data_IF_686462127186
#
_entry.id   IF_686462127186
#
_cell.length_a   1.000
_cell.length_b   1.000
_cell.length_c   1.000
_cell.angle_alpha   90.00
_cell.angle_beta   90.00
_cell.angle_gamma   90.00
#
_symmetry.space_group_name_H-M   'P 1'
#
loop_
_entity.id
_entity.type
_entity.pdbx_description
1 polymer ?
#
# COMPACT_ATOMS: atom_id res chain seq x y z
N UNK A 1 -3.88 7.15 19.53
CA UNK A 1 -4.74 5.93 20.24
C UNK A 1 -3.50 4.75 19.82
N UNK A 2 -2.73 4.57 21.04
CA UNK A 2 -1.91 3.24 21.39
C UNK A 2 -2.99 2.00 20.57
N UNK A 3 -2.43 1.28 19.70
CA UNK A 3 -3.74 0.13 19.09
C UNK A 3 -4.23 -0.49 20.10
N UNK A 4 -5.94 -0.32 20.55
CA UNK A 4 -6.03 -1.13 21.66
C UNK A 4 -6.01 -2.24 21.35
N UNK A 5 -4.91 -2.89 22.41
CA UNK A 5 -5.10 -5.02 22.54
C UNK A 5 -3.53 -4.91 22.37
N UNK A 6 -2.53 -4.01 22.38
CA UNK A 6 -1.33 -4.41 22.50
C UNK A 6 -0.99 -4.86 23.92
N UNK A 7 -0.78 -5.93 24.17
CA UNK A 7 -0.40 -6.35 25.96
C UNK A 7 0.29 -5.58 26.49
N UNK A 8 0.91 -4.62 27.68
CA UNK A 8 1.65 -4.24 28.13
C UNK A 8 3.15 -5.05 28.44
N UNK A 9 3.84 -4.44 27.45
CA UNK A 9 5.46 -5.27 27.29
C UNK A 9 6.21 -5.48 28.50
N UNK A 10 5.96 -6.99 28.28
CA UNK A 10 6.58 -7.57 29.70
C UNK A 10 7.62 -6.84 29.96
N UNK A 11 8.30 -7.75 31.30
CA UNK A 11 9.61 -7.11 32.08
C UNK A 11 10.87 -6.92 31.21
N UNK A 12 11.71 -6.00 31.85
CA UNK A 12 12.70 -5.82 30.45
C UNK A 12 13.27 -7.32 30.62
N UNK A 13 14.10 -7.78 29.55
CA UNK A 13 14.87 -9.24 29.45
C UNK A 13 16.28 -8.85 30.06
N UNK A 14 16.82 -9.56 30.83
CA UNK A 14 18.12 -10.00 31.57
C UNK A 14 19.12 -8.61 31.22
N UNK A 15 19.27 -8.51 29.66
CA UNK A 15 20.30 -7.77 29.55
C UNK A 15 20.00 -6.35 29.27
N UNK A 16 19.03 -5.56 29.52
CA UNK A 16 18.37 -4.14 29.33
C UNK A 16 18.62 -3.72 30.67
N UNK A 17 18.90 -4.34 31.50
CA UNK A 17 18.95 -3.89 33.14
C UNK A 17 20.35 -3.74 33.82
N UNK A 18 20.89 -2.65 34.41
CA UNK A 18 22.74 -2.70 35.32
C UNK A 18 22.73 -3.73 35.81
N UNK A 19 23.79 -4.09 36.01
CA UNK A 19 24.05 -5.58 36.87
C UNK A 19 23.61 -5.31 38.00
N UNK A 20 24.02 -4.01 39.24
CA UNK A 20 23.27 -3.96 40.07
C UNK A 20 21.69 -3.92 40.59
N UNK A 21 21.10 -4.28 39.18
CA UNK A 21 19.29 -4.47 39.48
C UNK A 21 18.65 -5.36 40.38
N UNK A 22 19.59 -6.66 40.06
CA UNK A 22 19.06 -7.86 40.85
C UNK A 22 19.50 -7.82 42.56
N UNK A 23 21.02 -7.24 42.30
CA UNK A 23 21.97 -7.49 43.89
C UNK A 23 21.76 -6.57 44.91
N UNK A 24 21.13 -5.31 44.23
CA UNK A 24 21.76 -3.99 45.35
C UNK A 24 19.82 -3.62 45.73
N UNK A 25 19.51 -4.04 46.56
CA UNK A 25 18.50 -4.01 47.10
C UNK A 25 18.18 -2.38 47.73
N UNK A 26 19.11 -1.91 48.75
CA UNK A 26 18.91 -0.76 49.10
C UNK A 26 19.22 0.38 47.90
N UNK A 27 19.96 0.83 47.01
CA UNK A 27 20.24 1.04 45.99
C UNK A 27 18.67 1.08 45.08
N UNK A 28 18.34 0.26 44.62
CA UNK A 28 17.36 0.07 44.01
C UNK A 28 15.46 0.52 44.52
N UNK A 29 15.63 0.61 46.33
CA UNK A 29 14.74 0.94 46.60
C UNK A 29 14.65 2.66 46.78
N UNK A 30 16.30 3.02 47.30
CA UNK A 30 16.39 4.84 46.75
C UNK A 30 15.99 5.14 45.23
N UNK A 31 16.07 3.94 44.20
CA UNK A 31 16.37 4.93 42.99
C UNK A 31 14.45 4.76 42.56
N UNK A 32 13.59 4.11 43.11
CA UNK A 32 11.81 3.38 43.26
C UNK A 32 11.46 4.46 43.31
N UNK A 33 11.83 5.51 44.78
CA UNK A 33 10.94 6.15 45.48
C UNK A 33 10.58 7.28 44.53
N UNK A 34 9.89 8.24 45.42
CA UNK A 34 9.75 9.52 44.59
C UNK A 34 10.78 10.22 44.41
N UNK A 35 10.60 11.46 43.79
CA UNK A 35 11.84 12.01 43.74
C UNK A 35 11.38 13.78 45.21
N UNK A 36 12.32 13.88 45.92
CA UNK A 36 12.10 15.10 47.31
C UNK A 36 11.68 16.18 46.59
N UNK A 37 10.81 16.87 47.42
CA UNK A 37 9.54 18.17 46.78
C UNK A 37 10.81 19.43 46.42
N UNK A 38 12.23 19.29 47.08
CA UNK A 38 13.10 20.52 46.46
C UNK A 38 14.39 19.61 45.99
N UNK A 39 14.93 20.23 45.21
CA UNK A 39 16.25 20.26 45.10
C UNK A 39 17.14 20.45 45.61
N UNK A 40 16.85 21.58 46.13
CA UNK A 40 18.05 22.45 47.00
C UNK A 40 17.98 21.79 48.05
N UNK A 41 17.57 20.51 48.80
CA UNK A 41 17.56 19.94 50.11
C UNK A 41 18.83 19.02 50.12
N UNK A 42 18.92 18.11 48.96
CA UNK A 42 19.66 17.68 48.87
C UNK A 42 20.22 17.44 47.01
N UNK A 43 21.17 17.86 46.32
CA UNK A 43 21.31 18.00 45.32
C UNK A 43 22.36 16.68 44.58
N UNK A 44 23.12 16.46 45.36
CA UNK A 44 23.90 15.59 44.91
C UNK A 44 22.70 14.25 44.94
N UNK A 45 22.20 13.85 45.79
CA UNK A 45 21.13 12.62 45.68
C UNK A 45 20.42 12.37 44.64
N UNK A 46 19.68 13.94 44.64
CA UNK A 46 18.69 13.84 43.22
C UNK A 46 19.17 14.12 42.17
N UNK A 47 20.41 14.58 42.18
CA UNK A 47 21.21 14.62 40.43
C UNK A 47 21.62 13.27 40.24
N UNK A 48 22.03 12.42 41.05
CA UNK A 48 22.83 10.97 40.82
C UNK A 48 21.05 10.02 39.95
N UNK A 49 20.25 10.19 40.89
CA UNK A 49 18.92 9.69 40.73
C UNK A 49 18.54 9.71 39.42
N UNK A 50 18.34 11.49 38.96
CA UNK A 50 18.21 11.84 37.66
C UNK A 50 18.70 11.23 36.59
N UNK A 51 20.33 11.58 36.91
CA UNK A 51 21.16 11.05 35.81
C UNK A 51 21.17 9.28 35.46
N UNK A 52 20.63 8.60 36.37
CA UNK A 52 20.37 7.27 36.94
C UNK A 52 19.03 6.70 35.42
N UNK A 53 18.55 7.66 35.92
CA UNK A 53 17.09 7.22 35.29
C UNK A 53 16.99 7.73 33.89
N UNK A 54 17.51 9.17 33.60
CA UNK A 54 17.78 9.78 31.93
C UNK A 54 18.61 9.06 31.31
N UNK A 55 19.45 8.21 32.44
CA UNK A 55 20.45 7.17 30.80
C UNK A 55 19.47 6.01 30.71
N UNK A 56 19.16 5.54 31.72
CA UNK A 56 18.11 4.36 31.21
C UNK A 56 16.94 4.51 30.60
N UNK A 57 15.90 5.43 30.85
CA UNK A 57 15.22 5.72 29.34
C UNK A 57 15.56 5.99 28.59
N UNK A 58 16.45 6.99 28.20
CA UNK A 58 16.91 6.59 26.91
C UNK A 58 17.48 5.80 26.14
N UNK A 59 18.57 5.13 27.03
CA UNK A 59 18.97 3.88 26.07
C UNK A 59 18.43 2.44 26.35
N UNK A 60 17.14 2.06 27.00
CA UNK A 60 15.67 1.85 26.57
C UNK A 60 15.10 1.94 25.33
N UNK A 61 15.08 3.31 25.32
CA UNK A 61 14.40 3.59 23.73
C UNK A 61 14.98 2.83 22.62
N UNK A 62 16.75 3.40 22.70
CA UNK A 62 17.57 2.85 21.67
C UNK A 62 17.45 1.55 21.20
N UNK A 63 17.84 0.81 22.75
CA UNK A 63 18.03 -0.89 22.49
C UNK A 63 16.31 -1.93 21.69
N UNK A 64 15.39 -0.98 22.20
CA UNK A 64 14.48 -1.34 21.45
C UNK A 64 13.76 -0.82 20.37
N UNK A 65 14.87 0.01 19.86
CA UNK A 65 14.35 0.69 18.55
C UNK A 65 13.35 1.66 18.48
N UNK A 66 12.39 1.37 19.27
CA UNK A 66 11.24 2.49 19.33
C UNK A 66 11.32 3.55 19.97
N UNK A 67 10.95 4.86 18.75
CA UNK A 67 10.56 5.72 18.98
C UNK A 67 10.04 7.07 19.84
N UNK A 68 8.99 6.09 19.96
CA UNK A 68 7.63 6.40 20.94
C UNK A 68 7.73 5.77 22.36
N UNK A 69 6.92 6.10 23.38
CA UNK A 69 7.28 5.54 24.59
C UNK A 69 5.68 6.29 25.49
N UNK A 70 5.35 5.76 26.79
CA UNK A 70 4.72 6.14 27.56
C UNK A 70 5.16 6.41 29.19
N UNK A 71 4.92 7.27 29.80
CA UNK A 71 5.07 6.78 30.96
C UNK A 71 4.41 5.31 31.58
N UNK A 72 3.65 4.99 31.16
CA UNK A 72 2.87 3.36 31.56
C UNK A 72 3.76 2.54 31.34
N UNK A 73 4.43 2.52 29.99
CA UNK A 73 5.37 1.29 29.16
C UNK A 73 6.32 1.38 29.66
N UNK A 74 7.01 2.34 30.92
CA UNK A 74 8.47 2.88 30.87
C UNK A 74 8.43 2.20 32.63
N UNK A 75 7.29 2.16 33.51
CA UNK A 75 6.78 1.88 34.72
C UNK A 75 6.58 0.22 34.44
N UNK A 76 5.64 -0.02 33.74
CA UNK A 76 5.87 -1.78 33.78
C UNK A 76 7.44 -2.30 32.98
N UNK A 77 7.84 -1.47 32.28
CA UNK A 77 8.83 -1.90 31.48
C UNK A 77 10.54 -1.84 32.74
N UNK A 78 9.96 -1.22 33.55
CA UNK A 78 11.28 -0.91 34.81
C UNK A 78 10.62 -1.54 36.26
N UNK A 79 9.57 -2.11 36.14
CA UNK A 79 8.66 -3.05 37.01
C UNK A 79 10.06 -3.83 37.60
N UNK A 80 10.34 -4.02 38.88
CA UNK A 80 10.80 -4.57 39.83
C UNK A 80 10.15 -5.57 41.29
N UNK A 81 9.94 -6.70 41.13
CA UNK A 81 9.32 -7.12 42.25
C UNK A 81 7.87 -6.81 42.40
N UNK A 82 7.36 -6.39 42.11
CA UNK A 82 6.11 -5.59 41.87
C UNK A 82 6.02 -3.90 42.13
N UNK A 83 6.64 -3.92 42.28
CA UNK A 83 7.44 -2.33 42.59
C UNK A 83 7.66 -1.60 41.37
N UNK A 84 7.19 -0.40 40.71
CA UNK A 84 6.90 0.65 40.14
C UNK A 84 7.83 1.54 40.41
N UNK A 85 8.69 2.43 39.75
CA UNK A 85 9.26 3.24 40.03
C UNK A 85 8.63 4.60 39.83
N UNK A 86 8.69 5.18 41.16
CA UNK A 86 7.68 6.35 41.53
C UNK A 86 7.88 8.16 40.46
N UNK A 87 9.16 7.48 40.30
CA UNK A 87 10.31 8.79 40.10
C UNK A 87 10.22 9.41 38.90
N UNK A 88 9.75 8.36 37.75
CA UNK A 88 9.40 8.48 36.31
C UNK A 88 8.67 9.90 35.66
N UNK A 89 7.25 10.09 36.45
CA UNK A 89 6.73 11.34 35.68
C UNK A 89 8.11 12.12 36.15
N UNK A 90 8.87 12.21 37.24
CA UNK A 90 9.35 13.86 37.18
C UNK A 90 10.71 13.59 36.18
N UNK A 91 10.75 12.64 35.87
CA UNK A 91 12.27 11.93 35.14
C UNK A 91 11.67 12.68 33.43
N UNK A 92 11.16 12.06 33.06
CA UNK A 92 9.97 12.57 31.89
C UNK A 92 9.82 13.91 31.32
N UNK A 93 9.53 14.81 32.63
CA UNK A 93 8.81 15.89 32.65
C UNK A 93 10.54 16.79 32.20
N UNK A 94 11.73 16.68 33.03
CA UNK A 94 13.20 16.79 32.83
C UNK A 94 13.12 16.67 31.45
N UNK A 95 13.39 15.60 30.84
CA UNK A 95 13.62 14.99 29.64
C UNK A 95 12.99 15.95 28.43
N UNK A 96 11.73 16.36 28.89
CA UNK A 96 10.67 17.43 27.77
C UNK A 96 11.49 18.57 28.45
N UNK A 97 11.70 19.15 29.32
CA UNK A 97 12.37 20.22 29.72
C UNK A 97 13.60 20.53 28.72
N UNK A 98 14.73 19.53 29.03
CA UNK A 98 15.71 19.54 27.92
C UNK A 98 15.74 19.35 26.33
N UNK A 99 14.54 18.96 26.21
CA UNK A 99 14.32 18.77 24.54
C UNK A 99 14.74 17.07 24.44
N UNK A 100 15.37 16.55 25.41
CA UNK A 100 15.58 15.15 24.69
C UNK A 100 14.35 13.95 24.62
N UNK A 101 12.89 14.52 25.03
CA UNK A 101 11.73 13.81 24.80
C UNK A 101 10.41 15.13 24.17
N UNK A 102 10.15 14.90 23.64
CA UNK A 102 9.10 15.70 22.93
C UNK A 102 7.67 14.72 22.95
N UNK A 103 6.15 16.07 23.52
CA UNK A 103 4.78 15.53 23.20
C UNK A 103 4.51 15.03 21.82
N UNK A 104 4.33 13.98 21.43
CA UNK A 104 3.63 13.75 19.88
C UNK A 104 2.48 14.71 19.27
N UNK A 105 1.15 15.18 20.11
CA UNK A 105 1.11 16.49 19.84
C UNK A 105 1.53 17.73 19.36
N UNK A 106 2.54 17.59 20.22
CA UNK A 106 3.86 19.04 20.30
C UNK A 106 4.35 19.28 18.79
N UNK A 107 5.12 17.91 18.49
CA UNK A 107 5.88 17.27 17.13
C UNK A 107 5.08 17.63 16.35
N UNK A 108 3.73 17.09 15.98
CA UNK A 108 3.02 17.08 14.59
C UNK A 108 2.41 18.57 14.46
N UNK A 109 2.22 19.15 15.42
CA UNK A 109 2.24 20.84 15.22
C UNK A 109 3.10 21.93 15.21
N UNK A 110 4.47 21.29 15.24
CA UNK A 110 5.25 21.98 15.00
C UNK A 110 5.79 21.62 13.16
N UNK A 111 5.23 21.15 12.77
CA UNK A 111 5.09 20.93 11.18
C UNK A 111 3.94 21.18 10.30
N UNK A 112 4.79 22.17 9.65
CA UNK A 112 3.46 23.14 8.93
C UNK A 112 2.46 22.72 8.17
N UNK A 113 1.51 23.87 8.23
CA UNK A 113 -0.04 23.47 7.97
C UNK A 113 -0.25 22.28 6.87
N UNK A 114 0.75 22.60 5.76
CA UNK A 114 0.87 21.55 4.63
C UNK A 114 0.69 19.91 5.03
N UNK A 115 0.77 19.58 6.38
CA UNK A 115 0.97 18.27 6.80
C UNK A 115 -0.44 18.06 7.23
N UNK A 116 -1.62 19.00 7.82
CA UNK A 116 -2.81 18.97 7.80
C UNK A 116 -3.98 19.25 6.82
N UNK A 117 -3.22 19.69 6.27
CA UNK A 117 -4.50 19.37 3.99
C UNK A 117 -3.92 17.98 4.02
N UNK A 118 -3.27 17.04 4.51
CA UNK A 118 -3.44 15.29 4.34
C UNK A 118 -4.93 14.84 4.77
N UNK A 119 -5.25 14.20 4.13
CA UNK A 119 -7.08 13.91 4.64
C UNK A 119 -6.21 12.65 5.80
N UNK A 120 -5.57 12.67 7.20
CA UNK A 120 -5.17 11.51 7.85
C UNK A 120 -6.61 11.80 8.80
N UNK A 121 -7.37 11.80 8.12
CA UNK A 121 -8.83 11.30 8.89
C UNK A 121 -8.24 10.23 10.41
N UNK A 122 -9.20 10.84 11.60
CA UNK A 122 -8.82 9.96 12.63
C UNK A 122 -7.86 10.41 13.41
N UNK A 123 -7.08 11.29 13.38
CA UNK A 123 -6.35 11.62 14.88
C UNK A 123 -6.10 12.92 15.40
N UNK A 124 -6.87 13.90 14.26
CA UNK A 124 -7.37 15.72 14.93
C UNK A 124 -9.03 15.80 15.44
N UNK A 125 -9.35 14.75 16.44
CA UNK A 125 -10.39 15.32 17.24
C UNK A 125 -9.85 16.03 18.15
N UNK A 126 -10.39 17.77 17.85
CA UNK A 126 -9.85 19.10 18.80
C UNK A 126 -9.08 19.71 18.39
N UNK A 127 -9.00 20.40 17.01
CA UNK A 127 -8.44 21.75 17.18
C UNK A 127 -9.49 22.15 18.43
N UNK A 128 -8.66 23.47 19.01
CA UNK A 128 -9.44 24.46 19.06
C UNK A 128 -9.22 24.56 21.21
N UNK A 129 -8.59 23.61 21.85
CA UNK A 129 -8.13 23.70 23.02
C UNK A 129 -6.53 24.19 23.14
N UNK A 130 -5.83 24.08 22.35
CA UNK A 130 -4.50 23.67 22.05
C UNK A 130 -4.06 24.94 21.19
N UNK A 131 -4.30 26.03 20.90
CA UNK A 131 -3.48 27.58 20.95
C UNK A 131 -2.43 28.67 21.96
N UNK A 132 -2.87 28.25 23.47
CA UNK A 132 -1.79 29.51 23.51
C UNK A 132 -1.21 28.51 24.97
N UNK A 133 -1.16 27.57 25.17
CA UNK A 133 -1.25 26.37 26.86
C UNK A 133 0.88 25.64 26.71
N UNK A 134 0.96 26.06 25.25
CA UNK A 134 1.93 25.05 24.87
C UNK A 134 3.43 25.92 24.66
N UNK A 135 3.66 27.60 24.55
CA UNK A 135 4.51 28.57 24.10
C UNK A 135 5.07 28.34 25.39
N UNK A 136 4.37 28.27 26.70
CA UNK A 136 4.42 28.48 28.36
C UNK A 136 4.89 26.86 28.37
N UNK A 137 5.76 26.62 28.25
CA UNK A 137 6.44 25.25 29.03
C UNK A 137 5.63 24.85 30.43
N UNK A 138 4.66 24.10 29.90
CA UNK A 138 4.01 23.41 31.76
C UNK A 138 4.95 22.29 31.95
N UNK A 139 5.03 22.64 33.13
CA UNK A 139 5.83 21.92 34.10
C UNK A 139 5.35 20.78 34.59
N UNK A 140 4.29 20.38 33.95
CA UNK A 140 3.52 19.39 34.80
C UNK A 140 3.97 17.78 33.94
N UNK A 141 3.82 16.83 35.13
CA UNK A 141 4.04 15.70 34.72
C UNK A 141 3.04 15.14 33.73
N UNK A 142 3.48 14.18 32.55
CA UNK A 142 2.94 13.25 31.48
C UNK A 142 1.87 12.68 31.72
N UNK A 143 0.72 12.85 31.79
CA UNK A 143 -0.16 11.68 31.97
C UNK A 143 0.45 10.55 31.33
N UNK A 144 -0.51 9.64 32.03
CA UNK A 144 0.37 7.73 32.03
C UNK A 144 0.35 7.28 31.01
N UNK A 145 -0.45 7.69 29.88
CA UNK A 145 -0.70 7.35 28.29
C UNK A 145 -0.31 8.48 27.79
N UNK A 146 0.16 9.11 27.35
CA UNK A 146 0.24 10.20 26.80
C UNK A 146 2.15 9.83 26.11
N UNK A 147 1.76 9.82 24.37
CA UNK A 147 2.85 9.52 24.19
C UNK A 147 3.85 10.54 23.74
N UNK A 148 4.90 10.21 24.30
CA UNK A 148 6.77 11.13 24.07
C UNK A 148 7.15 10.30 22.64
N UNK A 149 7.90 11.24 22.41
CA UNK A 149 8.99 10.87 20.86
C UNK A 149 10.38 11.07 21.47
N UNK A 150 11.38 10.35 21.43
CA UNK A 150 12.75 10.42 21.35
C UNK A 150 12.85 11.13 20.26
N UNK A 151 13.51 12.26 20.81
CA UNK A 151 13.67 13.22 19.42
C UNK A 151 15.34 12.59 19.20
N UNK A 152 16.30 12.15 19.78
CA UNK A 152 17.31 12.08 19.11
C UNK A 152 17.27 10.84 17.88
N UNK A 153 16.24 9.70 18.36
CA UNK A 153 16.24 8.50 17.84
C UNK A 153 15.22 8.31 16.63
N UNK A 154 14.29 9.38 16.70
CA UNK A 154 13.23 9.62 15.97
C UNK A 154 14.50 10.58 14.58
N UNK A 155 15.22 11.02 14.90
CA UNK A 155 16.38 11.84 13.94
C UNK A 155 16.84 10.94 13.41
N UNK A 156 17.53 10.08 14.38
CA UNK A 156 18.46 8.74 13.77
C UNK A 156 17.46 7.60 12.50
N UNK A 157 16.89 7.23 13.06
CA UNK A 157 15.53 6.78 12.24
C UNK A 157 15.21 7.25 10.78
N UNK A 158 14.87 8.95 11.03
CA UNK A 158 14.35 9.48 9.61
C UNK A 158 15.77 9.60 8.36
N UNK A 159 17.43 9.61 9.41
CA UNK A 159 17.75 9.48 8.51
C UNK A 159 18.44 8.35 7.88
N UNK A 160 17.89 7.19 8.68
CA UNK A 160 18.30 5.73 7.71
C UNK A 160 16.97 5.30 6.76
N UNK A 161 16.22 6.17 7.29
CA UNK A 161 14.52 5.98 6.00
C UNK A 161 15.19 6.94 4.65
N UNK A 162 15.59 7.88 5.18
CA UNK A 162 16.62 8.90 3.76
C UNK A 162 17.79 8.06 3.03
N UNK A 163 18.40 7.23 3.94
CA UNK A 163 19.49 6.91 3.61
C UNK A 163 19.15 5.22 2.33
N UNK A 164 18.03 4.74 2.69
CA UNK A 164 17.17 3.25 2.42
C UNK A 164 16.76 4.27 0.92
N UNK A 165 16.19 5.53 0.74
CA UNK A 165 15.62 5.86 -0.02
C UNK A 165 17.15 6.11 -1.67
N UNK A 166 18.04 6.80 -0.22
CA UNK A 166 19.09 6.74 -1.68
C UNK A 166 19.54 5.80 -2.07
N UNK A 167 19.88 4.95 -1.52
CA UNK A 167 20.81 2.96 -1.54
C UNK A 167 19.76 2.87 -2.77
N UNK A 168 18.22 2.96 -2.99
CA UNK A 168 17.03 2.23 -3.47
C UNK A 168 17.19 3.08 -5.02
N UNK A 169 16.41 1.77 -5.80
CA UNK A 169 15.90 2.53 -7.32
C UNK A 169 15.06 3.79 -7.37
N UNK A 170 14.23 3.71 -6.17
CA UNK A 170 13.44 4.94 -6.28
C UNK A 170 14.47 6.42 -5.94
N UNK A 171 15.88 6.51 -5.95
CA UNK A 171 16.55 7.39 -5.62
C UNK A 171 16.76 8.46 -6.96
N UNK A 172 16.33 7.43 -8.26
CA UNK A 172 16.19 8.22 -9.57
C UNK A 172 14.83 9.24 -9.83
N UNK A 173 14.09 8.62 -9.11
CA UNK A 173 12.50 9.13 -9.13
C UNK A 173 12.58 10.48 -8.85
N UNK A 174 12.08 11.74 -9.57
CA UNK A 174 11.63 12.52 -9.22
C UNK A 174 10.87 13.05 -7.79
N UNK A 175 9.69 12.26 -7.75
CA UNK A 175 8.65 11.48 -7.08
C UNK A 175 8.46 10.41 -6.78
N UNK A 176 8.05 9.97 -5.70
CA UNK A 176 7.52 8.73 -5.26
C UNK A 176 6.53 8.45 -4.89
N UNK A 177 5.98 7.34 -4.90
CA UNK A 177 4.16 6.87 -4.75
C UNK A 177 4.18 6.85 -2.77
N UNK A 178 3.98 7.14 -2.24
CA UNK A 178 3.72 7.02 -0.29
C UNK A 178 4.01 5.40 -0.38
N UNK A 179 2.95 4.66 -1.22
CA UNK A 179 2.90 3.17 -1.12
C UNK A 179 4.24 2.06 -1.21
N UNK A 180 5.02 2.80 -1.94
CA UNK A 180 6.53 2.11 -2.37
C UNK A 180 7.21 2.69 -1.54
N UNK A 181 7.62 3.57 -1.01
CA UNK A 181 8.43 4.56 -0.26
C UNK A 181 8.17 3.50 1.67
N UNK A 182 6.89 3.57 1.62
CA UNK A 182 6.50 2.45 2.73
C UNK A 182 6.81 1.55 2.63
N UNK A 183 7.13 0.59 1.62
CA UNK A 183 7.28 -0.53 1.19
C UNK A 183 8.94 -0.81 1.37
N UNK A 184 9.51 -0.07 0.76
CA UNK A 184 11.48 0.15 0.69
C UNK A 184 11.35 0.30 2.44
N UNK A 185 10.27 1.19 3.36
CA UNK A 185 11.22 1.09 4.92
C UNK A 185 10.34 0.11 5.61
N UNK A 186 9.64 -0.97 5.03
CA UNK A 186 8.98 -1.37 6.16
C UNK A 186 9.80 -2.51 7.29
N UNK A 187 11.22 -2.87 6.72
CA UNK A 187 12.16 -3.29 7.71
C UNK A 187 12.69 -2.56 8.72
N UNK A 188 12.63 -0.93 8.41
CA UNK A 188 12.85 0.11 9.90
C UNK A 188 11.57 0.30 10.43
N UNK A 189 10.22 0.23 9.59
CA UNK A 189 9.49 0.97 10.18
C UNK A 189 8.59 -0.28 11.12
N UNK A 190 8.36 -0.24 12.51
CA UNK A 190 7.26 -1.52 12.66
C UNK A 190 5.89 -1.07 12.95
N UNK A 191 5.73 0.18 12.50
CA UNK A 191 4.18 0.24 12.22
C UNK A 191 4.19 1.57 11.67
N UNK A 192 2.81 1.76 10.83
CA UNK A 192 2.65 3.16 9.97
C UNK A 192 2.42 4.64 10.75
N UNK A 193 2.38 4.30 12.17
CA UNK A 193 2.34 5.64 12.80
C UNK A 193 3.99 5.96 13.12
N UNK A 194 4.34 5.39 13.06
CA UNK A 194 6.39 5.15 12.95
C UNK A 194 6.59 5.71 11.79
N UNK A 195 6.43 5.31 10.75
CA UNK A 195 6.38 5.39 9.64
C UNK A 195 6.19 7.48 9.13
N UNK A 196 5.15 7.20 9.68
CA UNK A 196 4.42 8.68 9.11
C UNK A 196 5.46 10.04 10.41
N UNK A 197 5.95 9.21 11.29
CA UNK A 197 6.45 10.37 12.10
C UNK A 197 8.23 10.52 11.66
N UNK A 198 8.60 9.62 11.34
CA UNK A 198 9.49 9.80 10.39
C UNK A 198 9.64 10.46 9.07
N UNK A 199 8.28 10.79 8.77
CA UNK A 199 8.28 11.52 7.27
C UNK A 199 7.80 12.83 7.57
N UNK A 200 7.45 13.02 8.94
CA UNK A 200 7.56 14.95 9.15
C UNK A 200 8.59 14.95 9.87
N UNK A 201 9.36 13.90 10.44
CA UNK A 201 10.59 14.55 11.10
C UNK A 201 11.26 14.98 10.05
N UNK A 202 11.50 14.21 8.72
CA UNK A 202 12.38 14.31 7.38
C UNK A 202 11.73 15.74 6.50
N UNK A 203 10.13 15.97 6.76
CA UNK A 203 9.84 17.23 6.26
C UNK A 203 10.33 18.42 6.88
N UNK A 204 10.24 18.48 8.38
CA UNK A 204 10.80 19.60 9.16
C UNK A 204 11.98 19.72 8.97
N UNK A 205 13.25 18.84 8.42
CA UNK A 205 14.18 19.09 8.29
C UNK A 205 14.78 19.79 6.90
N UNK A 206 13.14 19.56 5.82
CA UNK A 206 12.88 19.72 4.43
C UNK A 206 13.66 19.26 3.76
N UNK A 207 13.78 17.99 3.87
CA UNK A 207 14.19 16.84 3.08
C UNK A 207 13.31 16.31 1.92
N UNK A 208 11.97 16.69 2.54
CA UNK A 208 10.94 16.05 2.00
C UNK A 208 9.99 16.71 1.30
N UNK A 209 9.07 16.52 0.70
CA UNK A 209 7.70 17.36 0.13
C UNK A 209 6.99 16.72 0.02
N UNK A 210 5.55 16.37 0.57
CA UNK A 210 4.78 15.30 0.43
C UNK A 210 3.09 16.07 0.09
N UNK A 211 2.87 15.67 -1.14
CA UNK A 211 1.36 16.23 -1.65
C UNK A 211 0.37 14.77 -2.29
N UNK A 212 -1.48 15.19 -1.45
CA UNK A 212 -2.02 14.83 -1.70
C UNK A 212 -2.44 14.59 -2.75
N UNK A 213 -2.88 13.70 -4.17
CA UNK A 213 -3.40 14.26 -5.07
C UNK A 213 -4.47 12.97 -5.98
N UNK A 214 -5.66 13.31 -5.62
CA UNK A 214 -6.80 11.97 -6.31
C UNK A 214 -6.61 11.27 -4.99
N UNK A 215 -6.50 11.32 -3.66
CA UNK A 215 -6.36 10.48 -2.80
C UNK A 215 -5.19 9.63 -2.56
N UNK A 216 -4.20 9.61 -3.41
CA UNK A 216 -2.82 8.85 -3.59
C UNK A 216 -1.97 9.86 -2.92
N UNK A 217 -0.89 9.66 -2.26
CA UNK A 217 0.29 10.53 -1.33
C UNK A 217 1.40 10.46 -1.79
N UNK A 218 2.35 11.42 -2.78
CA UNK A 218 3.19 11.84 -3.41
C UNK A 218 4.09 12.20 -2.70
N UNK A 219 5.88 11.71 -2.62
CA UNK A 219 6.57 12.02 -2.03
C UNK A 219 7.65 12.93 -3.03
N UNK A 220 8.26 13.98 -3.13
CA UNK A 220 9.26 14.60 -3.28
C UNK A 220 10.47 14.46 -2.24
N UNK A 221 11.85 14.19 -2.90
CA UNK A 221 12.70 14.29 -1.81
C UNK A 221 14.27 15.42 -2.29
N UNK A 222 14.55 15.75 -1.82
CA UNK A 222 15.76 17.00 -1.68
C UNK A 222 16.56 16.22 -2.69
N UNK A 223 16.85 16.83 -3.82
CA UNK A 223 18.51 16.34 -4.72
C UNK A 223 19.40 16.55 -4.33
N UNK A 224 20.31 15.92 -3.94
CA UNK A 224 21.98 16.19 -4.09
C UNK A 224 22.19 16.40 -2.49
N UNK A 225 23.76 16.04 -1.90
CA UNK A 225 24.37 15.71 -0.67
C UNK A 225 23.81 17.64 0.03
N UNK A 226 22.89 17.70 0.88
CA UNK A 226 22.99 19.13 1.42
C UNK A 226 21.29 19.93 0.94
N UNK A 227 21.15 19.55 -0.20
CA UNK A 227 19.42 20.00 -0.81
C UNK A 227 18.74 20.19 0.10
N UNK A 228 17.87 21.53 0.28
CA UNK A 228 16.49 21.44 0.31
C UNK A 228 15.55 21.63 -0.76
N UNK A 229 14.40 20.47 -0.10
CA UNK A 229 13.65 19.76 -1.30
C UNK A 229 12.58 21.26 -1.37
N UNK A 230 12.24 21.33 -2.83
CA UNK A 230 12.02 22.30 -3.35
C UNK A 230 10.17 21.98 -3.30
N UNK A 231 9.39 22.95 -3.11
CA UNK A 231 7.97 22.91 -3.00
C UNK A 231 7.21 21.62 -4.38
N UNK A 232 6.51 20.89 -4.15
CA UNK A 232 5.90 20.11 -5.24
C UNK A 232 5.46 21.47 -6.28
N UNK A 233 5.50 21.24 -7.75
CA UNK A 233 4.78 22.09 -8.84
C UNK A 233 4.32 21.15 -9.36
N UNK A 234 3.61 21.95 -10.37
CA UNK A 234 2.84 21.03 -11.68
C UNK A 234 3.47 19.88 -12.20
N UNK A 235 5.32 20.18 -12.87
CA UNK A 235 5.73 19.20 -13.46
C UNK A 235 5.72 18.13 -12.30
N UNK A 236 6.49 18.00 -10.99
CA UNK A 236 6.39 16.90 -10.31
C UNK A 236 5.07 16.05 -10.50
N UNK A 237 3.44 17.04 -10.50
CA UNK A 237 2.27 16.03 -10.50
C UNK A 237 2.23 15.62 -11.83
N UNK A 238 2.74 16.16 -12.89
CA UNK A 238 2.76 15.55 -14.49
C UNK A 238 4.02 14.41 -14.52
N UNK A 239 4.99 14.13 -13.80
CA UNK A 239 5.82 13.35 -14.00
C UNK A 239 4.68 12.06 -12.87
N UNK A 240 4.44 12.21 -12.10
CA UNK A 240 3.61 11.64 -11.25
C UNK A 240 2.62 10.32 -12.20
N UNK A 241 1.88 11.68 -13.09
CA UNK A 241 0.81 10.88 -13.73
C UNK A 241 1.89 10.41 -15.39
N UNK A 242 2.91 10.39 -15.51
CA UNK A 242 3.55 9.93 -16.71
C UNK A 242 3.36 8.47 -16.14
N UNK A 243 4.01 8.48 -14.57
CA UNK A 243 4.35 6.78 -14.04
C UNK A 243 3.43 6.09 -14.25
N UNK A 244 2.27 6.39 -13.46
CA UNK A 244 0.70 6.00 -13.09
C UNK A 244 0.48 5.61 -15.00
N UNK A 245 0.46 6.19 -16.05
CA UNK A 245 0.42 6.19 -17.32
C UNK A 245 1.38 5.17 -17.39
N UNK A 246 2.51 4.56 -17.37
CA UNK A 246 2.96 3.59 -18.05
C UNK A 246 2.54 2.34 -17.29
N UNK A 247 2.25 2.71 -15.47
CA UNK A 247 2.21 1.15 -15.16
C UNK A 247 0.40 0.91 -16.11
N UNK A 248 -0.60 1.91 -16.12
CA UNK A 248 -1.56 1.58 -16.97
C UNK A 248 -1.18 0.56 -17.74
N UNK A 249 -0.90 0.88 -18.84
CA UNK A 249 -0.48 0.87 -20.31
C UNK A 249 0.61 -0.37 -20.13
N UNK A 250 1.47 -0.67 -19.23
CA UNK A 250 2.21 -1.98 -19.37
C UNK A 250 0.92 -2.97 -18.71
N UNK A 251 -0.08 -2.51 -17.64
CA UNK A 251 -0.90 -3.66 -17.06
C UNK A 251 -2.07 -3.92 -18.28
N UNK A 252 -2.21 -2.71 -18.80
CA UNK A 252 -3.29 -3.21 -20.24
C UNK A 252 -2.61 -4.36 -21.39
N UNK A 253 -1.64 -3.94 -21.74
CA UNK A 253 -0.09 -4.83 -22.59
C UNK A 253 -0.28 -6.22 -22.33
N UNK A 254 -0.22 -6.43 -21.25
CA UNK A 254 -0.09 -7.95 -20.24
C UNK A 254 -1.68 -7.99 -20.10
N UNK A 255 -3.07 -8.16 -20.35
CA UNK A 255 -3.92 -8.26 -20.24
C UNK A 255 -4.84 -8.53 -21.44
N UNK A 256 -4.04 -8.21 -22.79
CA UNK A 256 -4.23 -7.91 -23.87
C UNK A 256 -3.65 -9.03 -24.56
N UNK A 257 -1.73 -8.94 -23.94
CA UNK A 257 -1.38 -10.49 -24.32
C UNK A 257 -2.42 -11.65 -23.90
N UNK A 258 -2.55 -11.90 -22.92
CA UNK A 258 -3.57 -13.31 -22.27
C UNK A 258 -4.39 -13.59 -23.29
N UNK A 259 -5.14 -12.60 -23.46
CA UNK A 259 -6.84 -12.73 -24.28
C UNK A 259 -6.08 -13.27 -25.69
N UNK A 260 -4.89 -12.40 -26.05
CA UNK A 260 -4.38 -13.31 -27.26
C UNK A 260 -4.19 -14.61 -27.39
N UNK A 261 -3.42 -14.77 -26.23
CA UNK A 261 -3.03 -16.36 -26.14
C UNK A 261 -4.12 -17.16 -25.81
N UNK A 262 -4.95 -16.92 -25.26
CA UNK A 262 -6.26 -17.51 -25.32
C UNK A 262 -6.88 -17.78 -26.51
N UNK A 263 -7.26 -16.70 -27.07
CA UNK A 263 -7.55 -16.96 -28.90
C UNK A 263 -6.69 -17.88 -29.70
N UNK A 264 -5.34 -17.93 -29.74
CA UNK A 264 -4.45 -19.14 -30.38
C UNK A 264 -4.78 -20.47 -29.63
N UNK A 265 -5.32 -20.93 -28.25
CA UNK A 265 -5.86 -21.82 -27.68
C UNK A 265 -6.87 -22.35 -28.31
N UNK A 266 -7.71 -21.72 -28.41
CA UNK A 266 -9.16 -21.87 -28.58
C UNK A 266 -9.10 -21.85 -30.23
N UNK A 267 -8.45 -21.29 -31.07
CA UNK A 267 -8.06 -21.62 -32.69
C UNK A 267 -7.32 -22.65 -32.45
N UNK A 268 -6.64 -23.48 -32.02
CA UNK A 268 -5.78 -24.88 -31.91
C UNK A 268 -7.18 -25.92 -31.40
N UNK A 269 -7.58 -25.47 -30.48
CA UNK A 269 -9.06 -26.28 -29.57
C UNK A 269 -9.93 -26.63 -30.87
N UNK A 270 -10.01 -25.80 -31.41
CA UNK A 270 -10.89 -25.79 -32.72
C UNK A 270 -10.57 -26.42 -33.88
N UNK A 271 -9.23 -26.37 -34.01
CA UNK A 271 -8.47 -27.41 -35.34
C UNK A 271 -8.35 -28.60 -34.53
N UNK A 272 -8.60 -28.86 -33.50
CA UNK A 272 -8.41 -30.48 -33.40
C UNK A 272 -9.73 -30.69 -33.48
N UNK A 273 -10.57 -29.72 -32.82
CA UNK A 273 -11.60 -30.74 -33.06
C UNK A 273 -12.35 -30.40 -34.96
N UNK A 274 -11.94 -30.23 -35.62
CA UNK A 274 -11.80 -30.24 -37.46
C UNK A 274 -12.98 -28.90 -37.47
N UNK A 275 -12.57 -27.78 -36.73
CA UNK A 275 -13.82 -26.30 -36.84
C UNK A 275 -12.89 -25.52 -38.22
N UNK A 276 -12.51 -25.60 -38.82
CA UNK A 276 -11.42 -24.55 -40.06
C UNK A 276 -12.15 -23.18 -39.50
N UNK A 277 -13.42 -23.09 -39.69
CA UNK A 277 -14.03 -21.93 -39.26
C UNK A 277 -13.80 -21.45 -38.18
N UNK A 278 -14.45 -22.01 -37.27
CA UNK A 278 -14.32 -21.40 -35.43
C UNK A 278 -12.80 -20.99 -35.72
N UNK A 279 -11.74 -21.88 -36.07
CA UNK A 279 -10.00 -21.54 -35.76
C UNK A 279 -9.70 -20.33 -36.63
N UNK A 280 -10.18 -20.21 -37.33
CA UNK A 280 -10.13 -18.86 -37.98
C UNK A 280 -10.68 -18.22 -37.67
N UNK A 281 -12.38 -17.64 -37.01
CA UNK A 281 -12.16 -16.74 -36.32
C UNK A 281 -11.66 -16.50 -35.30
N UNK A 282 -10.88 -17.25 -34.50
CA UNK A 282 -10.39 -17.49 -33.24
C UNK A 282 -9.04 -16.57 -34.06
N UNK A 283 -8.17 -17.00 -34.36
CA UNK A 283 -6.98 -16.61 -35.67
C UNK A 283 -7.06 -14.91 -35.62
N UNK A 284 -8.80 -14.97 -35.87
CA UNK A 284 -8.80 -13.15 -36.67
C UNK A 284 -9.36 -12.35 -35.26
N UNK A 285 -9.46 -13.15 -34.48
CA UNK A 285 -9.54 -11.78 -32.86
C UNK A 285 -8.34 -11.97 -32.86
N UNK A 286 -7.35 -13.17 -32.38
CA UNK A 286 -6.11 -12.90 -31.92
C UNK A 286 -4.85 -12.15 -32.87
N UNK A 287 -5.24 -11.71 -33.77
CA UNK A 287 -4.56 -10.69 -35.19
C UNK A 287 -5.06 -9.44 -34.81
N UNK A 288 -6.43 -9.20 -34.31
CA UNK A 288 -7.35 -7.68 -34.36
C UNK A 288 -6.39 -7.68 -32.71
N UNK A 289 -6.15 -8.02 -31.75
CA UNK A 289 -5.80 -7.60 -30.63
C UNK A 289 -4.31 -7.67 -30.16
N UNK A 290 -3.26 -8.74 -31.17
CA UNK A 290 -2.23 -8.43 -31.30
C UNK A 290 -1.83 -6.94 -32.02
N UNK A 291 -2.85 -6.53 -32.82
CA UNK A 291 -2.55 -5.12 -33.71
C UNK A 291 -2.58 -4.21 -32.51
N UNK A 292 -3.77 -4.00 -31.72
CA UNK A 292 -4.12 -3.49 -30.02
C UNK A 292 -2.63 -3.15 -29.39
N UNK A 293 -2.35 -4.23 -29.32
CA UNK A 293 -0.87 -4.19 -28.38
C UNK A 293 0.58 -3.75 -29.22
N UNK A 294 0.61 -3.95 -30.46
CA UNK A 294 1.56 -2.99 -30.71
C UNK A 294 1.11 -1.90 -30.58
N UNK A 295 0.21 -1.11 -30.94
CA UNK A 295 -0.57 0.17 -30.93
C UNK A 295 0.03 0.75 -29.20
N UNK A 296 -0.71 0.30 -28.25
CA UNK A 296 -0.15 0.14 -26.95
C UNK A 296 1.25 0.55 -26.85
N UNK A 297 2.03 -0.65 -26.98
CA UNK A 297 3.21 -0.77 -27.13
C UNK A 297 4.31 0.38 -27.24
N UNK A 298 3.72 1.22 -28.60
CA UNK A 298 3.79 1.88 -28.82
C UNK A 298 4.30 3.40 -28.52
N UNK A 299 3.20 2.93 -27.47
CA UNK A 299 2.68 4.45 -26.97
C UNK A 299 3.24 3.99 -25.35
N UNK A 300 4.07 3.32 -25.21
CA UNK A 300 4.21 2.73 -23.84
C UNK A 300 5.96 3.27 -23.81
N UNK A 301 6.00 2.78 -25.01
CA UNK A 301 7.90 3.11 -25.83
C UNK A 301 7.85 4.88 -25.68
N UNK A 302 6.76 5.60 -26.01
CA UNK A 302 6.73 6.61 -25.73
C UNK A 302 6.65 7.29 -24.26
N UNK A 303 6.19 6.98 -23.61
CA UNK A 303 6.07 7.24 -21.92
C UNK A 303 7.42 6.84 -21.21
N UNK A 304 8.00 5.80 -21.08
CA UNK A 304 9.16 5.49 -21.15
C UNK A 304 10.57 5.98 -21.46
N UNK A 305 10.32 6.41 -22.94
CA UNK A 305 11.60 7.21 -22.99
C UNK A 305 11.52 8.78 -22.58
N UNK A 306 10.57 9.09 -22.19
CA UNK A 306 10.02 10.60 -21.29
C UNK A 306 11.05 10.01 -20.05
N UNK A 307 10.22 9.24 -19.32
CA UNK A 307 10.55 9.06 -17.76
C UNK A 307 12.03 8.72 -17.84
N UNK A 308 12.57 7.98 -18.45
CA UNK A 308 14.26 7.45 -18.85
C UNK A 308 15.15 9.11 -18.47
N UNK A 309 14.45 9.38 -19.41
CA UNK A 309 15.50 11.40 -19.48
C UNK A 309 15.25 11.78 -18.20
N UNK A 310 14.27 11.98 -17.49
CA UNK A 310 13.38 12.22 -16.29
C UNK A 310 14.43 11.78 -15.08
N UNK A 311 14.54 10.41 -15.49
CA UNK A 311 15.24 9.35 -14.19
C UNK A 311 16.59 10.09 -14.14
N UNK A 312 17.11 10.34 -15.76
CA UNK A 312 18.34 10.68 -15.85
C UNK A 312 19.02 12.35 -15.58
N UNK A 313 18.32 13.01 -15.01
CA UNK A 313 18.10 14.34 -15.03
C UNK A 313 19.07 14.18 -13.50
N UNK A 314 19.72 15.15 -13.00
CA UNK A 314 20.29 15.20 -11.87
C UNK A 314 19.47 16.43 -10.88
N UNK A 315 19.28 17.79 -11.74
CA UNK A 315 18.09 18.76 -11.37
C UNK A 315 17.02 18.61 -11.56
N UNK A 316 16.01 19.68 -10.24
CA UNK A 316 15.05 20.12 -11.04
C UNK A 316 14.74 20.55 -12.32
N UNK A 317 15.60 21.59 -12.57
CA UNK A 317 15.30 22.28 -13.91
C UNK A 317 15.90 21.36 -15.26
N UNK A 318 16.57 20.31 -15.30
CA UNK A 318 16.52 18.79 -15.95
C UNK A 318 15.02 18.66 -15.99
N UNK A 319 14.67 17.98 -14.77
CA UNK A 319 13.51 17.29 -15.00
C UNK A 319 12.36 17.94 -15.51
N UNK A 320 12.57 19.68 -15.69
CA UNK A 320 11.72 20.57 -16.15
C UNK A 320 11.26 20.36 -17.30
N UNK A 321 12.85 20.62 -17.83
CA UNK A 321 12.77 20.38 -19.64
C UNK A 321 12.87 19.30 -20.00
N UNK A 322 13.35 17.86 -19.67
CA UNK A 322 12.84 16.61 -20.10
C UNK A 322 11.03 16.25 -20.11
N UNK A 323 10.47 16.70 -19.08
CA UNK A 323 9.52 16.50 -18.95
C UNK A 323 8.29 17.56 -20.17
N UNK A 324 8.55 18.75 -20.37
CA UNK A 324 8.67 19.92 -21.03
C UNK A 324 8.70 19.24 -22.61
N UNK A 325 9.93 18.87 -23.16
CA UNK A 325 10.18 17.94 -24.04
C UNK A 325 9.78 16.92 -24.58
N UNK A 326 9.17 16.51 -23.46
CA UNK A 326 8.72 14.96 -23.76
C UNK A 326 7.01 14.98 -24.02
N UNK A 327 6.31 15.45 -23.34
CA UNK A 327 4.75 16.13 -23.29
C UNK A 327 4.79 16.47 -24.41
N UNK A 328 5.22 17.72 -24.61
CA UNK A 328 5.23 18.57 -26.38
C UNK A 328 5.63 17.01 -27.30
N UNK A 329 6.38 16.21 -27.36
CA UNK A 329 6.26 14.99 -28.20
C UNK A 329 5.31 14.51 -28.46
N UNK A 330 4.97 13.93 -27.31
CA UNK A 330 3.65 12.56 -26.94
C UNK A 330 2.06 13.79 -27.18
N UNK A 331 2.16 14.57 -27.20
CA UNK A 331 1.18 15.35 -28.02
C UNK A 331 1.22 15.35 -29.02
N UNK A 332 2.14 15.71 -29.85
CA UNK A 332 2.59 15.46 -31.35
C UNK A 332 2.04 14.51 -32.25
N UNK A 333 2.05 13.45 -31.50
CA UNK A 333 1.96 11.77 -31.71
C UNK A 333 0.57 11.19 -31.24
N UNK A 334 -0.12 12.27 -30.46
CA UNK A 334 -1.52 11.48 -30.27
C UNK A 334 -2.43 12.83 -30.99
N UNK A 335 -1.71 13.35 -31.89
CA UNK A 335 -2.71 14.61 -32.49
C UNK A 335 -3.71 14.16 -33.14
N UNK A 336 -3.99 12.61 -33.81
CA UNK A 336 -5.26 12.16 -34.30
C UNK A 336 -6.13 11.96 -33.13
N UNK A 337 -5.97 12.31 -31.44
CA UNK A 337 -6.85 12.53 -31.06
C UNK A 337 -7.61 13.72 -30.69
N UNK A 338 -8.96 13.55 -30.44
CA UNK A 338 -9.95 14.82 -30.15
C UNK A 338 -9.73 14.62 -28.49
N UNK A 339 -8.39 15.61 -28.24
CA UNK A 339 -8.30 15.65 -26.87
C UNK A 339 -8.50 17.14 -26.48
N UNK A 340 -10.14 16.97 -26.79
CA UNK A 340 -10.73 18.73 -25.67
C UNK A 340 -10.99 18.37 -24.11
N UNK A 341 -10.89 17.20 -23.72
CA UNK A 341 -11.77 17.37 -21.97
C UNK A 341 -10.78 17.05 -21.44
N UNK A 342 -9.60 16.03 -21.51
CA UNK A 342 -9.22 15.46 -20.41
C UNK A 342 -8.00 16.57 -19.58
N UNK A 343 -7.96 17.02 -18.38
CA UNK A 343 -7.38 17.88 -17.42
C UNK A 343 -6.05 17.24 -17.43
N UNK A 344 -5.73 15.77 -17.18
CA UNK A 344 -5.08 14.68 -16.63
C UNK A 344 -4.79 13.62 -17.68
N UNK A 345 -3.32 13.52 -17.61
CA UNK A 345 -2.94 12.72 -19.07
C UNK A 345 -3.34 11.26 -18.42
N UNK A 346 -3.48 10.65 -17.33
CA UNK A 346 -3.86 8.99 -17.05
C UNK A 346 -5.39 9.28 -17.79
N UNK A 347 -6.37 10.09 -17.50
CA UNK A 347 -7.90 9.80 -18.04
C UNK A 347 -7.42 9.95 -19.53
N UNK A 348 -6.65 10.53 -20.00
CA UNK A 348 -6.32 11.26 -21.81
C UNK A 348 -6.05 9.31 -22.33
N UNK A 349 -4.79 9.09 -21.64
CA UNK A 349 -4.95 7.37 -21.82
C UNK A 349 -5.47 6.80 -21.28
N UNK A 350 -6.52 6.54 -20.37
CA UNK A 350 -7.56 5.44 -20.25
C UNK A 350 -8.65 6.01 -21.43
N UNK A 351 -9.17 7.05 -21.88
CA UNK A 351 -10.59 7.13 -22.44
C UNK A 351 -9.83 6.33 -23.95
N UNK A 352 -8.14 6.42 -24.19
CA UNK A 352 -7.42 6.01 -25.53
C UNK A 352 -7.59 4.41 -25.55
N UNK A 353 -7.82 3.93 -24.40
CA UNK A 353 -7.44 2.63 -23.92
C UNK A 353 -9.20 2.26 -24.26
N UNK A 354 -10.53 2.90 -23.79
CA UNK A 354 -11.57 2.29 -23.70
C UNK A 354 -12.01 2.29 -24.83
N UNK A 355 -11.90 3.62 -25.82
CA UNK A 355 -12.58 3.90 -27.17
C UNK A 355 -11.76 2.32 -28.08
N UNK A 356 -10.99 2.26 -28.32
CA UNK A 356 -10.50 1.10 -28.66
C UNK A 356 -10.81 -0.34 -28.56
N UNK A 357 -11.66 0.03 -27.12
CA UNK A 357 -12.55 -1.34 -27.10
C UNK A 357 -14.10 -1.14 -27.38
N UNK A 358 -14.41 -0.20 -27.56
CA UNK A 358 -16.40 0.12 -27.83
C UNK A 358 -16.12 0.31 -29.36
N UNK A 359 -14.56 0.32 -30.01
CA UNK A 359 -15.26 0.38 -32.01
C UNK A 359 -15.07 -1.05 -31.69
N UNK A 360 -14.16 -1.51 -31.36
CA UNK A 360 -14.15 -3.19 -31.43
C UNK A 360 -15.00 -3.94 -31.33
N UNK A 361 -16.22 -3.76 -29.86
CA UNK A 361 -16.89 -4.22 -29.34
C UNK A 361 -18.60 -4.09 -30.28
N UNK A 362 -18.72 -3.20 -30.65
CA UNK A 362 -19.34 -2.51 -32.04
C UNK A 362 -19.00 -3.11 -33.78
N UNK A 363 -17.66 -2.93 -34.11
CA UNK A 363 -17.55 -3.79 -35.02
C UNK A 363 -17.72 -5.14 -35.37
N UNK A 364 -17.52 -5.59 -34.08
CA UNK A 364 -17.49 -7.34 -33.42
C UNK A 364 -19.23 -7.81 -33.73
N UNK A 365 -20.43 -6.59 -33.98
CA UNK A 365 -21.37 -6.70 -33.74
C UNK A 365 -21.86 -6.22 -35.41
N UNK A 366 -21.28 -5.04 -36.08
CA UNK A 366 -21.48 -4.73 -37.26
C UNK A 366 -20.69 -4.55 -38.26
N UNK A 367 -20.65 -5.81 -39.16
CA UNK A 367 -20.12 -5.76 -40.67
C UNK A 367 -19.01 -6.78 -40.85
N UNK A 368 -19.56 -8.01 -41.15
CA UNK A 368 -18.62 -9.03 -41.80
C UNK A 368 -18.09 -8.53 -43.43
N UNK A 369 -17.84 -6.91 -43.92
CA UNK A 369 -17.29 -6.44 -44.80
C UNK A 369 -15.76 -5.56 -44.87
N UNK A 370 -15.56 -4.67 -43.50
CA UNK A 370 -14.75 -4.17 -43.74
C UNK A 370 -13.37 -4.60 -43.25
N UNK A 371 -12.88 -5.64 -43.16
CA UNK A 371 -12.41 -6.53 -42.89
C UNK A 371 -12.01 -7.42 -43.96
N UNK A 372 -12.40 -7.64 -45.07
CA UNK A 372 -12.00 -8.15 -46.29
C UNK A 372 -10.77 -8.21 -47.17
N UNK A 373 -10.41 -7.42 -47.07
CA UNK A 373 -8.88 -7.41 -47.17
C UNK A 373 -7.50 -8.01 -46.03
N UNK A 374 -8.34 -8.34 -44.98
CA UNK A 374 -7.21 -8.56 -43.63
C UNK A 374 -6.72 -10.79 -44.40
N UNK A 375 -5.34 -10.92 -44.56
CA UNK A 375 -4.82 -11.42 -45.76
C UNK A 375 -4.97 -12.61 -45.52
N UNK A 376 -6.29 -13.43 -46.07
CA UNK A 376 -6.67 -14.89 -45.59
C UNK A 376 -5.96 -15.94 -45.69
N UNK A 377 -5.36 -15.72 -47.16
CA UNK A 377 -3.91 -16.99 -47.25
C UNK A 377 -3.12 -16.60 -46.13
N UNK A 378 -2.87 -15.65 -45.33
CA UNK A 378 -1.80 -15.74 -44.52
C UNK A 378 -2.25 -16.09 -42.91
N UNK A 379 -3.85 -15.98 -42.95
CA UNK A 379 -4.53 -16.79 -41.67
C UNK A 379 -4.74 -18.48 -41.82
N UNK A 380 -4.71 -18.76 -43.27
CA UNK A 380 -4.99 -20.27 -43.88
C UNK A 380 -3.73 -20.52 -43.29
N UNK A 381 -2.02 -19.79 -43.67
CA UNK A 381 -0.64 -20.20 -43.41
C UNK A 381 -0.44 -20.64 -41.68
N UNK A 382 -1.15 -19.45 -41.00
CA UNK A 382 -1.04 -19.68 -39.60
C UNK A 382 -1.65 -20.86 -39.36
N UNK A 383 -3.07 -21.11 -39.72
CA UNK A 383 -3.88 -22.57 -39.11
C UNK A 383 -2.93 -23.74 -39.58
N UNK A 384 -2.54 -23.61 -41.23
CA UNK A 384 -1.91 -25.13 -40.61
C UNK A 384 -0.17 -25.10 -39.95
N UNK A 385 0.05 -24.07 -39.85
CA UNK A 385 1.36 -23.80 -39.10
C UNK A 385 0.93 -24.90 -37.76
N UNK A 386 -0.35 -24.10 -36.97
CA UNK A 386 -0.55 -24.71 -35.68
C UNK A 386 -1.48 -26.16 -36.06
N UNK A 387 -2.20 -26.52 -36.94
CA UNK A 387 -2.22 -27.94 -37.40
C UNK A 387 -0.92 -29.33 -37.41
N UNK A 388 0.23 -28.92 -38.60
CA UNK A 388 1.74 -29.03 -37.80
C UNK A 388 2.45 -29.35 -36.55
N UNK A 389 1.93 -28.24 -35.94
CA UNK A 389 2.04 -28.27 -34.47
C UNK A 389 1.40 -29.41 -33.85
N UNK A 390 0.02 -28.97 -34.18
CA UNK A 390 -0.89 -29.89 -33.18
C UNK A 390 -0.48 -31.69 -33.51
N UNK A 391 0.31 -31.98 -34.41
CA UNK A 391 1.01 -33.44 -34.80
C UNK A 391 2.25 -33.51 -34.22
N UNK A 392 3.19 -32.35 -33.97
CA UNK A 392 4.35 -33.14 -33.45
C UNK A 392 4.48 -32.90 -31.91
N UNK A 393 3.62 -32.53 -31.40
CA UNK A 393 3.28 -33.53 -29.89
C UNK A 393 3.10 -34.62 -29.68
N UNK A 394 4.19 -35.42 -29.02
CA UNK A 394 4.44 -36.95 -29.07
C UNK A 394 2.73 -37.09 -28.20
N UNK A 395 1.88 -37.54 -28.55
CA UNK A 395 0.87 -38.64 -28.05
C UNK A 395 1.77 -39.55 -27.27
N UNK A 396 2.41 -39.41 -25.81
CA UNK A 396 3.11 -39.99 -24.70
C UNK A 396 1.40 -40.55 -24.35
N UNK A 397 0.46 -41.27 -24.89
CA UNK A 397 -0.41 -42.12 -24.40
C UNK A 397 0.08 -43.83 -23.95
N UNK A 398 0.29 -44.15 -22.60
CA UNK A 398 0.80 -45.61 -22.46
C UNK A 398 -0.46 -46.27 -23.10
N UNK A 399 0.51 -47.73 -24.11
CA UNK A 399 -1.29 -48.56 -24.53
C UNK A 399 -1.97 -49.38 -23.69
N UNK A 400 -3.30 -48.90 -23.97
CA UNK A 400 -4.35 -49.89 -23.29
C UNK A 400 -4.24 -51.13 -23.61
N UNK A 401 -4.23 -51.81 -22.46
CA UNK A 401 -4.48 -53.09 -22.58
C UNK A 401 -5.77 -53.57 -23.20
N UNK A 402 -5.85 -54.23 -24.05
CA UNK A 402 -6.78 -55.10 -24.88
C UNK A 402 -7.51 -56.10 -24.09
N UNK A 403 -8.42 -55.74 -23.09
CA UNK A 403 -9.08 -57.11 -22.57
C UNK A 403 -10.78 -56.99 -23.65
N UNK A 404 -10.80 -58.70 -23.38
CA UNK A 404 -11.37 -59.36 -24.27
C UNK A 404 -12.93 -59.34 -24.09
N UNK A 405 -14.36 -58.68 -25.09
CA UNK A 405 -15.43 -58.88 -24.49
C UNK A 405 -16.70 -59.93 -23.94
N UNK A 406 -17.12 -59.05 -22.87
CA UNK A 406 -18.01 -59.74 -21.90
C UNK A 406 -19.51 -59.23 -22.96
N UNK A 407 -20.51 -60.19 -23.22
CA UNK A 407 -21.99 -60.17 -23.77
C UNK A 407 -22.52 -59.11 -23.53
N UNK A 408 -23.73 -58.63 -24.09
CA UNK A 408 -24.29 -57.72 -23.87
C UNK A 408 -25.88 -57.46 -22.86
N UNK A 409 -25.49 -56.68 -22.34
CA UNK A 409 -26.54 -56.06 -20.69
C UNK A 409 -27.78 -56.13 -21.32
N UNK A 410 -28.52 -56.92 -20.97
CA UNK A 410 -30.37 -56.69 -21.66
C UNK A 410 -30.66 -55.10 -20.98
N UNK A 411 -31.52 -54.59 -21.86
CA UNK A 411 -32.65 -53.57 -21.86
C UNK A 411 -32.98 -53.56 -20.26
N UNK A 412 -33.45 -54.68 -19.55
CA UNK A 412 -34.23 -54.40 -18.37
C UNK A 412 -33.29 -54.45 -17.13
N UNK A 413 -32.09 -54.47 -17.45
CA UNK A 413 -31.09 -54.19 -16.28
C UNK A 413 -30.45 -52.49 -16.10
N UNK A 414 -30.84 -51.94 -17.25
CA UNK A 414 -30.72 -50.56 -17.59
C UNK A 414 -31.68 -50.06 -17.29
N UNK A 415 -33.00 -50.40 -17.41
CA UNK A 415 -34.34 -49.24 -17.05
C UNK A 415 -34.16 -49.59 -14.99
N UNK A 416 -34.22 -50.97 -14.63
CA UNK A 416 -33.47 -51.00 -13.48
C UNK A 416 -33.04 -49.91 -12.68
N UNK A 417 -31.74 -49.87 -13.67
CA UNK A 417 -31.06 -48.47 -12.41
C UNK A 417 -31.18 -47.01 -13.06
N UNK A 418 -32.14 -46.83 -14.14
CA UNK A 418 -32.47 -45.75 -14.08
C UNK A 418 -33.64 -45.31 -13.20
N UNK A 419 -33.97 -46.25 -13.02
CA UNK A 419 -35.53 -45.85 -11.97
C UNK A 419 -34.99 -45.64 -10.56
N UNK A 420 -33.58 -45.82 -9.79
CA UNK A 420 -33.23 -45.68 -8.86
C UNK A 420 -32.55 -44.25 -8.69
N UNK A 421 -32.73 -43.45 -9.58
CA UNK A 421 -31.71 -42.25 -9.73
C UNK A 421 -32.73 -40.88 -9.94
N UNK A 422 -34.13 -41.42 -9.77
CA UNK A 422 -35.17 -39.80 -10.07
C UNK A 422 -35.27 -39.95 -8.75
N UNK A 423 -34.17 -38.55 -8.38
CA UNK A 423 -35.08 -37.35 -7.42
C UNK A 423 -36.20 -37.19 -8.09
N UNK A 424 -37.53 -36.97 -7.52
CA UNK A 424 -38.23 -36.16 -7.37
C UNK A 424 -38.72 -35.22 -6.70
N UNK A 425 -38.72 -33.74 -7.25
CA UNK A 425 -39.02 -32.50 -6.71
C UNK A 425 -40.44 -32.10 -6.80
N UNK A 426 -41.31 -31.82 -5.86
CA UNK A 426 -42.43 -31.19 -6.10
C UNK A 426 -43.83 -31.67 -5.58
N UNK A 427 -44.31 -31.45 -4.74
CA UNK A 427 -45.81 -30.72 -4.73
C UNK A 427 -45.81 -30.04 -3.09
N UNK A 428 -46.77 -28.92 -3.59
CA UNK A 428 -47.23 -28.00 -2.39
C UNK A 428 -48.42 -28.39 -1.92
N UNK A 429 -49.07 -28.20 -0.25
CA UNK A 429 -50.48 -27.46 -0.01
C UNK A 429 -50.47 -27.68 0.98
N UNK A 430 -50.68 -27.06 1.94
CA UNK A 430 -51.62 -26.04 2.67
C UNK A 430 -52.69 -26.93 3.30
N UNK A 431 -52.94 -26.52 5.17
CA UNK A 431 -54.51 -27.01 5.77
C UNK A 431 -54.00 -25.69 6.54
N UNK A 432 -55.08 -24.84 6.85
CA UNK A 432 -56.03 -24.25 8.00
C UNK A 432 -57.52 -24.99 8.62
N UNK A 433 -57.51 -25.37 9.25
CA UNK A 433 -58.54 -23.78 9.95
C UNK A 433 -58.48 -23.62 11.90
N UNK A 434 -59.04 -22.54 12.43
CA UNK A 434 -59.73 -21.93 13.21
C UNK A 434 -59.11 -22.14 14.73
N UNK A 435 -58.73 -20.72 15.34
CA UNK A 435 -59.90 -19.54 16.50
C UNK A 435 -59.37 -20.01 17.68
N UNK A 436 -59.76 -18.78 18.19
CA UNK A 436 -59.79 -18.61 19.90
C UNK A 436 -58.41 -18.36 20.42
N UNK A 437 -57.85 -17.29 21.27
CA UNK A 437 -58.51 -16.05 22.04
C UNK A 437 -57.67 -15.31 22.50
N UNK A 438 -58.67 -13.99 22.31
CA UNK A 438 -57.92 -12.37 23.00
C UNK A 438 -57.62 -12.14 24.32
N UNK A 439 -56.55 -11.45 24.42
CA UNK A 439 -56.30 -10.06 25.40
C UNK A 439 -55.63 -8.96 25.33
N UNK A 440 -56.18 -7.82 25.28
CA UNK A 440 -56.01 -6.67 25.18
C UNK A 440 -55.05 -6.39 26.25
N UNK A 441 -54.06 -4.93 25.80
CA UNK A 441 -53.69 -3.38 26.68
C UNK A 441 -52.32 -3.39 26.25
N UNK A 442 -52.44 -2.19 25.23
CA UNK A 442 -52.66 -0.87 25.29
C UNK A 442 -51.46 0.09 25.61
N UNK A 443 -50.80 1.18 25.33
CA UNK A 443 -50.27 2.52 25.12
C UNK A 443 -49.10 2.70 25.50
N UNK A 444 -48.62 3.14 24.69
CA UNK A 444 -47.46 4.64 25.08
C UNK A 444 -46.32 4.38 24.22
N UNK A 445 -46.62 5.60 22.98
CA UNK A 445 -45.77 7.24 23.02
C UNK A 445 -44.71 7.13 23.14
N UNK A 446 -44.32 8.49 21.88
CA UNK A 446 -43.10 8.96 21.93
C UNK A 446 -41.58 8.75 22.58
N UNK A 447 -40.76 8.70 21.38
CA UNK A 447 -39.55 9.41 21.57
C UNK A 447 -38.91 9.03 20.53
#
# INVERSE_FOLDING_TARGET
MCSPGRAPPGPAPAGDLPPEWETDDERMAFLFSAFKQSREVNSTEWDSKMAFWVGLVLARGRRRGAVRTCLRDLQHGFERRGSLPLGLGTVLRELLRRGKLQRESDFMASVDSSWISWGVGVFILKPLKWTLSSVLGDSKIPEEEEVLIYVELLQEKAEEVYRLYQNSALSSHPVVALSELRSLCASVCPDERTFYLLLLQLQKEKRVTILEQNGEKIVKFARGLHAKVSPMNDVDIGVYQLMQSEQLLSQKVESLSQEAEKCKEDARSACRAGKKQLALRCLKAKRRTERRIEELHSKLDAVQGILDRIYASQTDQMVFNAYQAGVGALKLSMKDVTVEKAENLVDQIQELCDTQDEVAQTLAGVGINGLAEMDTEELEKELDSLLQDSTKEPADLPPVPQKVLNPPISDAELEAELEKLSVTDGDLAQKTPSASSESKTALGLNL
#
